data_IF_023876536776
#
_entry.id   IF_023876536776
#
_cell.length_a   1.000
_cell.length_b   1.000
_cell.length_c   1.000
_cell.angle_alpha   90.00
_cell.angle_beta   90.00
_cell.angle_gamma   90.00
#
_symmetry.space_group_name_H-M   'P 1'
#
loop_
_entity.id
_entity.type
_entity.pdbx_description
1 polymer ?
#
# COMPACT_ATOMS: atom_id res chain seq x y z
N UNK A 1 4.71 13.83 16.72
CA UNK A 1 3.49 13.31 16.58
C UNK A 1 3.21 12.28 15.70
N UNK A 2 3.32 11.17 15.82
CA UNK A 2 3.54 10.25 14.79
C UNK A 2 2.07 10.17 13.44
N UNK A 3 2.65 10.36 12.16
CA UNK A 3 1.73 10.41 11.21
C UNK A 3 1.43 8.75 10.75
N UNK A 4 0.45 8.80 10.35
CA UNK A 4 -0.79 7.40 9.69
C UNK A 4 -0.72 7.66 8.45
N UNK A 5 -0.01 7.53 7.40
CA UNK A 5 -0.43 7.59 6.10
C UNK A 5 -0.82 6.45 5.33
N UNK A 6 -1.71 6.59 4.22
CA UNK A 6 -2.05 5.52 3.64
C UNK A 6 -1.95 5.65 2.28
N UNK A 7 -1.60 5.05 1.58
CA UNK A 7 -1.44 5.32 0.09
C UNK A 7 -1.92 3.83 -0.65
N UNK A 8 -3.11 4.16 -1.56
CA UNK A 8 -3.60 3.55 -2.58
C UNK A 8 -2.84 3.87 -3.75
N UNK A 9 -2.29 2.80 -4.30
CA UNK A 9 -1.08 2.99 -5.49
C UNK A 9 -1.36 2.45 -6.60
N UNK A 10 -1.47 3.09 -7.71
CA UNK A 10 -1.47 2.77 -8.90
C UNK A 10 -0.27 2.68 -9.94
N UNK A 11 0.38 1.84 -10.79
CA UNK A 11 1.00 1.77 -11.43
C UNK A 11 0.53 2.39 -13.00
N UNK A 12 -0.02 2.78 -13.45
CA UNK A 12 -0.73 2.92 -14.62
C UNK A 12 -0.42 4.38 -15.67
N UNK A 13 -0.54 4.61 -16.49
CA UNK A 13 0.24 5.67 -16.87
C UNK A 13 -0.35 6.88 -16.63
N UNK A 14 -1.15 7.15 -16.22
CA UNK A 14 -1.92 8.14 -15.28
C UNK A 14 -2.32 7.97 -14.30
N UNK A 15 -0.89 7.54 -13.56
CA UNK A 15 -0.59 7.35 -11.79
C UNK A 15 -0.77 8.61 -10.70
N UNK A 16 -1.08 9.73 -11.61
CA UNK A 16 -0.87 11.44 -10.67
C UNK A 16 -2.82 11.45 -10.69
N UNK A 17 -3.46 10.59 -11.11
CA UNK A 17 -4.62 10.74 -10.63
C UNK A 17 -5.77 9.72 -10.13
N UNK A 18 -4.83 8.46 -10.02
CA UNK A 18 -5.21 7.13 -9.75
C UNK A 18 -4.55 6.63 -8.50
N UNK A 19 -3.43 7.41 -8.07
CA UNK A 19 -3.03 7.53 -6.17
C UNK A 19 -3.69 8.02 -5.80
N UNK A 20 -4.07 7.87 -4.08
CA UNK A 20 -4.31 8.69 -3.42
C UNK A 20 -3.86 8.31 -2.31
N UNK A 21 -3.40 9.75 -1.40
CA UNK A 21 -2.84 9.85 -0.48
C UNK A 21 -3.53 10.42 1.11
N UNK A 22 -3.82 9.80 1.90
CA UNK A 22 -4.58 9.79 2.92
C UNK A 22 -3.39 10.12 4.23
N UNK A 23 -3.15 11.37 4.63
CA UNK A 23 -2.44 11.55 6.15
C UNK A 23 -3.18 11.97 7.24
N UNK A 24 -2.93 11.29 8.73
CA UNK A 24 -3.53 11.17 9.36
C UNK A 24 -2.36 11.35 10.71
N UNK A 25 -3.04 11.87 11.94
CA UNK A 25 -2.44 12.19 13.23
C UNK A 25 -3.18 11.55 14.38
N UNK A 26 -2.54 11.41 15.05
CA UNK A 26 -3.82 10.68 17.01
C UNK A 26 -3.94 12.16 17.51
N UNK A 27 -5.24 11.72 17.56
CA UNK A 27 -5.31 13.00 18.56
C UNK A 27 -6.79 12.18 19.57
N UNK A 28 -6.39 12.08 20.74
CA UNK A 28 -7.63 12.30 21.62
C UNK A 28 -7.84 10.17 21.46
N UNK A 29 -6.85 9.51 21.47
CA UNK A 29 -6.94 8.37 21.15
C UNK A 29 -7.29 7.66 19.16
N UNK A 30 -8.22 8.77 18.63
CA UNK A 30 -8.75 8.61 17.31
C UNK A 30 -7.71 8.84 16.47
N UNK A 31 -8.05 8.27 15.26
CA UNK A 31 -6.80 8.92 13.94
C UNK A 31 -8.03 10.08 13.38
N UNK A 32 -7.38 11.14 13.38
CA UNK A 32 -7.51 12.67 12.58
C UNK A 32 -6.81 11.94 11.22
N UNK A 33 -7.79 11.90 10.18
CA UNK A 33 -7.66 12.38 8.90
C UNK A 33 -7.05 13.51 8.18
N UNK A 34 -6.19 14.07 8.23
CA UNK A 34 -6.08 15.36 7.75
C UNK A 34 -6.53 15.99 6.25
N UNK A 35 -6.22 15.10 5.72
CA UNK A 35 -5.51 15.56 4.09
C UNK A 35 -5.88 13.82 3.86
N UNK A 36 -6.70 14.17 2.35
CA UNK A 36 -6.71 13.16 1.45
C UNK A 36 -6.99 13.78 -0.15
N UNK A 37 -5.88 13.19 -0.79
CA UNK A 37 -5.27 14.09 -2.38
C UNK A 37 -4.97 12.83 -2.94
N UNK A 38 -5.31 13.72 -4.31
CA UNK A 38 -4.42 12.44 -5.63
C UNK A 38 -2.69 12.96 -5.94
N UNK A 39 -2.31 11.75 -5.93
CA UNK A 39 -0.64 12.04 -6.58
C UNK A 39 0.27 13.27 -7.58
N UNK A 40 -1.22 13.40 -8.15
CA UNK A 40 -0.81 14.65 -9.08
C UNK A 40 -0.76 15.88 -8.22
N UNK A 41 -1.31 15.83 -7.23
CA UNK A 41 -1.11 17.61 -5.99
C UNK A 41 -0.18 17.46 -5.15
N UNK A 42 0.50 16.34 -5.18
CA UNK A 42 2.44 16.78 -4.59
C UNK A 42 2.85 17.36 -5.63
N UNK A 43 3.55 18.09 -4.45
CA UNK A 43 4.74 19.11 -5.25
C UNK A 43 5.86 18.68 -6.16
N UNK A 44 5.88 19.16 -7.53
CA UNK A 44 6.16 19.02 -8.22
C UNK A 44 5.69 17.62 -8.97
N UNK A 45 4.67 17.16 -8.81
CA UNK A 45 4.25 16.00 -9.42
C UNK A 45 3.48 16.60 -10.86
N UNK A 46 2.57 14.86 -11.25
CA UNK A 46 2.00 15.60 -12.26
C UNK A 46 1.32 14.15 -12.51
N UNK A 47 0.06 14.32 -13.54
CA UNK A 47 -0.69 13.07 -13.81
C UNK A 47 0.30 11.81 -14.10
N UNK A 48 1.34 12.25 -14.69
CA UNK A 48 2.09 11.11 -15.62
C UNK A 48 2.67 10.13 -14.35
N UNK A 49 3.09 9.54 -14.65
CA UNK A 49 3.42 7.93 -13.73
C UNK A 49 4.84 8.47 -13.41
N UNK A 50 5.45 9.32 -13.97
CA UNK A 50 7.08 9.19 -13.80
C UNK A 50 7.71 10.33 -12.62
N UNK A 51 6.59 11.67 -13.00
CA UNK A 51 6.54 12.94 -11.96
C UNK A 51 5.70 12.38 -11.00
N UNK A 52 4.56 11.49 -11.08
CA UNK A 52 3.87 11.31 -9.55
C UNK A 52 4.68 10.51 -8.99
N UNK A 53 5.56 9.46 -9.13
CA UNK A 53 6.01 8.38 -8.72
C UNK A 53 7.27 8.86 -8.05
N UNK A 54 8.22 10.00 -8.65
CA UNK A 54 9.34 11.04 -8.00
C UNK A 54 8.80 11.77 -6.83
N UNK A 55 7.63 12.57 -6.83
CA UNK A 55 7.01 13.36 -6.48
C UNK A 55 6.68 12.16 -4.75
N UNK A 56 6.16 11.51 -4.84
CA UNK A 56 5.58 9.89 -4.13
C UNK A 56 7.05 9.88 -3.35
N UNK A 57 7.98 9.39 -4.09
CA UNK A 57 9.55 9.37 -3.45
C UNK A 57 9.48 10.76 -2.45
N UNK A 58 9.94 11.62 -2.97
CA UNK A 58 9.91 13.01 -1.97
C UNK A 58 9.31 13.29 -0.86
N UNK A 59 7.78 12.96 -0.97
CA UNK A 59 6.82 12.87 -0.10
C UNK A 59 7.17 11.67 1.21
N UNK A 60 7.35 10.77 0.78
CA UNK A 60 7.32 9.62 1.51
C UNK A 60 8.64 9.68 2.03
N UNK A 61 9.43 10.41 1.51
CA UNK A 61 11.34 10.69 2.43
C UNK A 61 11.04 11.70 3.24
N UNK A 62 10.33 12.85 3.41
CA UNK A 62 9.82 13.80 4.15
C UNK A 62 9.23 13.52 5.17
N UNK A 63 8.29 12.14 5.69
CA UNK A 63 7.31 11.68 6.29
C UNK A 63 8.20 11.30 7.56
N UNK A 64 8.90 11.77 8.16
CA UNK A 64 9.95 11.61 9.34
C UNK A 64 8.68 11.18 10.48
N UNK A 65 9.56 9.59 11.09
CA UNK A 65 8.92 8.83 11.86
C UNK A 65 7.46 8.36 11.60
N UNK A 66 7.10 8.16 10.70
CA UNK A 66 5.67 7.91 9.87
C UNK A 66 5.73 6.56 10.25
N UNK A 67 4.33 6.05 10.06
CA UNK A 67 4.02 4.36 9.33
C UNK A 67 3.00 4.89 7.98
N UNK A 68 3.83 4.12 7.23
CA UNK A 68 3.11 4.21 5.95
C UNK A 68 2.22 2.68 5.45
N UNK A 69 1.59 2.57 5.23
CA UNK A 69 0.09 1.73 4.72
C UNK A 69 0.44 1.85 3.18
N UNK A 70 0.98 0.83 2.27
CA UNK A 70 1.33 0.92 0.78
C UNK A 70 0.12 -0.15 -0.16
N UNK A 71 -0.73 0.26 -0.45
CA UNK A 71 -1.94 -1.02 -0.83
C UNK A 71 -1.16 -1.72 -2.49
N UNK A 72 -0.13 -2.28 -2.13
CA UNK A 72 0.40 -2.91 -3.11
C UNK A 72 1.45 -4.09 -2.34
N UNK A 73 2.24 -5.28 -3.61
CA UNK A 73 2.50 -6.36 -2.78
C UNK A 73 4.04 -5.44 -2.82
N UNK A 74 4.76 -6.11 -1.42
CA UNK A 74 5.95 -5.57 -1.22
C UNK A 74 7.34 -5.96 -1.82
N UNK A 75 6.99 -7.82 -2.17
CA UNK A 75 7.62 -8.63 -2.18
C UNK A 75 6.93 -9.75 -3.00
N UNK A 76 7.95 -10.81 -2.90
CA UNK A 76 7.16 -12.23 -3.99
C UNK A 76 7.27 -13.10 -3.16
N UNK A 77 6.39 -14.51 -3.74
CA UNK A 77 7.11 -15.72 -3.01
C UNK A 77 8.04 -15.96 -2.78
N UNK A 78 8.57 -16.89 -2.06
CA UNK A 78 10.04 -17.25 -1.68
C UNK A 78 10.41 -17.78 -2.55
N UNK A 79 9.82 -18.84 -3.28
CA UNK A 79 10.11 -20.13 -4.12
C UNK A 79 10.73 -19.06 -5.36
N UNK A 80 10.27 -17.65 -5.90
CA UNK A 80 10.22 -17.12 -6.58
C UNK A 80 11.70 -16.13 -6.68
N UNK A 81 12.21 -16.20 -5.24
CA UNK A 81 13.03 -14.89 -4.93
C UNK A 81 14.49 -15.80 -5.12
N UNK A 82 14.53 -17.26 -5.40
CA UNK A 82 15.80 -17.51 -6.26
C UNK A 82 16.79 -18.44 -4.71
N UNK A 83 16.47 -18.05 -3.65
CA UNK A 83 17.09 -18.18 -2.27
C UNK A 83 17.54 -16.60 -1.92
N UNK A 84 17.66 -15.58 -2.66
CA UNK A 84 18.04 -14.26 -1.97
C UNK A 84 17.14 -13.87 -0.96
N UNK A 85 17.81 -13.11 0.08
CA UNK A 85 16.79 -12.02 1.24
C UNK A 85 16.25 -11.02 0.29
N UNK A 86 15.34 -10.56 1.13
CA UNK A 86 14.35 -9.50 0.68
C UNK A 86 15.48 -8.13 0.15
N UNK A 87 16.81 -8.15 1.35
CA UNK A 87 17.20 -6.65 0.55
C UNK A 87 17.70 -6.87 -0.74
N UNK A 88 18.37 -8.39 -1.09
CA UNK A 88 19.14 -8.96 -2.52
C UNK A 88 17.98 -8.52 -3.39
N UNK A 89 17.42 -9.29 -3.01
CA UNK A 89 16.03 -8.93 -4.16
C UNK A 89 15.62 -7.92 -4.80
N UNK A 90 15.27 -6.72 -3.78
CA UNK A 90 14.71 -5.39 -3.94
C UNK A 90 15.97 -4.64 -4.56
N UNK A 91 17.19 -5.25 -4.08
CA UNK A 91 18.52 -4.16 -4.86
C UNK A 91 18.35 -4.52 -6.40
N UNK A 92 17.96 -5.74 -6.28
CA UNK A 92 18.59 -6.22 -7.60
C UNK A 92 17.44 -6.42 -8.94
N UNK A 93 16.56 -6.05 -8.25
CA UNK A 93 14.66 -5.84 -9.04
C UNK A 93 15.04 -4.99 -9.92
N UNK A 94 15.45 -4.31 -10.41
CA UNK A 94 15.61 -3.55 -11.44
C UNK A 94 16.92 -4.10 -12.76
N UNK A 95 17.47 -4.50 -12.08
CA UNK A 95 18.53 -5.32 -13.20
C UNK A 95 17.86 -6.55 -13.59
N UNK A 96 17.45 -7.24 -12.51
CA UNK A 96 16.55 -8.40 -13.48
C UNK A 96 15.16 -8.25 -14.19
N UNK A 97 14.35 -7.65 -13.56
CA UNK A 97 13.15 -6.92 -14.69
C UNK A 97 13.04 -5.93 -15.05
N UNK A 98 13.53 -5.73 -16.82
CA UNK A 98 13.43 -4.36 -17.20
C UNK A 98 12.11 -3.67 -17.79
N UNK A 99 11.08 -4.68 -17.78
CA UNK A 99 9.47 -4.26 -17.89
C UNK A 99 8.68 -5.01 -17.47
N UNK A 100 7.11 -4.53 -16.95
CA UNK A 100 5.76 -5.03 -16.42
C UNK A 100 5.69 -6.52 -16.80
N UNK A 101 5.79 -7.01 -18.16
CA UNK A 101 5.65 -7.94 -18.54
C UNK A 101 6.95 -8.63 -18.54
N UNK A 102 7.91 -8.17 -18.68
CA UNK A 102 8.97 -9.25 -18.62
C UNK A 102 8.94 -10.02 -17.18
N UNK A 103 8.42 -8.79 -16.13
CA UNK A 103 8.76 -9.43 -14.47
C UNK A 103 7.57 -10.23 -14.77
N UNK A 104 6.18 -9.96 -15.19
CA UNK A 104 4.92 -10.76 -14.86
C UNK A 104 5.49 -12.29 -15.50
N UNK A 105 5.85 -12.36 -16.74
CA UNK A 105 6.44 -13.63 -17.51
C UNK A 105 7.73 -14.30 -16.90
N UNK A 106 8.47 -13.43 -16.71
CA UNK A 106 9.60 -14.54 -15.49
C UNK A 106 8.92 -15.01 -13.97
N UNK A 107 7.97 -14.23 -13.52
CA UNK A 107 7.57 -15.05 -12.70
C UNK A 107 6.48 -16.42 -12.78
N UNK A 108 5.80 -16.06 -14.13
CA UNK A 108 5.03 -17.52 -14.21
C UNK A 108 6.00 -18.58 -14.72
N UNK A 109 7.21 -17.94 -15.60
CA UNK A 109 7.65 -19.21 -16.30
C UNK A 109 8.55 -19.76 -15.13
N UNK A 110 8.87 -19.34 -14.11
CA UNK A 110 9.58 -19.82 -12.93
C UNK A 110 8.62 -20.99 -11.96
N UNK A 111 7.19 -20.52 -11.96
CA UNK A 111 6.35 -20.76 -11.16
C UNK A 111 5.49 -21.84 -12.27
N UNK A 112 5.56 -22.68 -13.28
CA UNK A 112 5.19 -23.39 -14.29
C UNK A 112 3.97 -23.08 -14.69
N UNK A 113 3.60 -21.74 -15.00
CA UNK A 113 2.92 -20.95 -15.41
C UNK A 113 1.27 -20.96 -14.26
N UNK A 114 1.76 -21.18 -13.30
CA UNK A 114 0.87 -20.78 -12.13
C UNK A 114 1.20 -19.39 -11.33
N UNK A 115 0.05 -19.07 -10.53
CA UNK A 115 0.03 -17.62 -9.94
C UNK A 115 0.11 -18.00 -8.56
N UNK A 116 1.48 -17.88 -8.08
CA UNK A 116 2.07 -18.24 -6.04
C UNK A 116 1.70 -17.40 -5.59
N UNK A 117 0.96 -17.52 -4.70
CA UNK A 117 0.71 -16.70 -3.50
C UNK A 117 1.58 -16.90 -2.53
N UNK A 118 2.02 -15.48 -1.77
CA UNK A 118 3.03 -15.47 -0.94
C UNK A 118 2.00 -16.08 0.66
N UNK A 119 2.52 -16.59 1.59
CA UNK A 119 1.76 -16.81 2.82
C UNK A 119 0.69 -16.05 3.63
N UNK A 120 1.12 -14.87 3.56
CA UNK A 120 0.25 -13.91 3.84
C UNK A 120 -0.99 -13.40 3.36
N UNK A 121 -0.82 -13.98 1.71
CA UNK A 121 -2.03 -14.05 0.94
C UNK A 121 -3.00 -14.39 1.42
N UNK A 122 -2.30 -16.04 1.38
CA UNK A 122 -3.05 -17.26 2.20
C UNK A 122 -4.57 -16.74 3.64
N UNK A 123 -2.84 -16.28 4.48
CA UNK A 123 -4.16 -15.91 5.72
C UNK A 123 -4.71 -14.85 5.50
N UNK A 124 -4.34 -13.73 5.25
CA UNK A 124 -5.09 -12.56 4.95
C UNK A 124 -6.59 -12.99 3.76
N UNK A 125 -6.62 -13.90 3.28
CA UNK A 125 -7.14 -13.79 2.21
C UNK A 125 -6.97 -12.65 1.08
N UNK A 126 -5.99 -12.23 0.88
CA UNK A 126 -6.12 -11.54 -0.46
C UNK A 126 -6.16 -11.77 -2.06
N UNK A 127 -6.92 -11.22 -2.78
CA UNK A 127 -7.26 -12.24 -3.89
C UNK A 127 -6.37 -12.42 -4.78
N UNK A 128 -5.79 -11.93 -4.75
CA UNK A 128 -4.20 -12.06 -5.79
C UNK A 128 -3.27 -12.02 -5.81
N UNK A 129 -2.07 -12.93 -6.59
CA UNK A 129 -0.60 -13.18 -6.47
C UNK A 129 0.28 -11.33 -6.98
N UNK A 130 1.18 -11.89 -6.31
CA UNK A 130 1.83 -10.30 -6.57
C UNK A 130 1.88 -9.82 -8.63
N UNK A 131 1.94 -10.74 -9.06
CA UNK A 131 1.91 -10.79 -10.39
C UNK A 131 0.99 -11.03 -11.26
N UNK A 132 -0.04 -11.22 -10.52
CA UNK A 132 -1.53 -11.85 -11.27
C UNK A 132 -1.68 -10.41 -12.55
N UNK A 133 -2.62 -10.84 -13.45
CA UNK A 133 -2.62 -10.00 -14.56
C UNK A 133 -3.29 -8.27 -14.27
N UNK A 134 -4.22 -8.49 -12.70
CA UNK A 134 -4.70 -7.10 -12.30
C UNK A 134 -3.72 -6.31 -11.81
N UNK A 135 -2.31 -7.25 -11.03
CA UNK A 135 -2.19 -6.30 -10.30
C UNK A 135 -0.37 -5.99 -10.40
N UNK A 136 0.44 -7.19 -11.30
CA UNK A 136 1.83 -7.05 -12.03
C UNK A 136 2.25 -5.50 -12.27
N UNK A 137 1.84 -5.28 -12.74
CA UNK A 137 2.01 -2.80 -13.06
C UNK A 137 2.41 -2.67 -11.71
N UNK A 138 0.88 -2.36 -11.02
CA UNK A 138 1.32 -1.93 -9.37
C UNK A 138 2.71 -2.64 -8.39
N UNK A 139 2.67 -3.77 -8.56
CA UNK A 139 3.73 -4.59 -8.07
C UNK A 139 4.81 -4.09 -8.77
N UNK A 140 4.88 -3.64 -10.37
CA UNK A 140 6.68 -3.59 -10.26
C UNK A 140 7.14 -2.38 -10.73
N UNK A 141 5.99 -1.36 -10.43
CA UNK A 141 6.34 0.48 -10.67
C UNK A 141 6.60 0.37 -9.26
N UNK A 142 5.89 -0.14 -7.97
CA UNK A 142 5.98 0.09 -6.77
C UNK A 142 7.16 -0.23 -6.36
N UNK A 143 7.39 -1.29 -6.49
CA UNK A 143 8.93 -2.42 -5.95
C UNK A 143 10.47 -1.28 -7.66
N UNK A 144 10.41 -1.22 -8.16
CA UNK A 144 11.33 -0.71 -9.29
C UNK A 144 11.15 0.97 -8.61
N UNK A 145 10.06 1.51 -8.79
CA UNK A 145 10.37 3.19 -9.10
C UNK A 145 10.21 3.89 -7.45
N UNK A 146 9.66 3.40 -6.37
CA UNK A 146 9.15 3.51 -5.20
C UNK A 146 10.04 2.80 -3.91
N UNK A 147 10.22 2.04 -3.65
CA UNK A 147 10.52 0.73 -2.73
C UNK A 147 11.95 0.97 -3.12
N UNK A 148 12.42 0.43 -3.98
CA UNK A 148 14.01 0.15 -4.58
C UNK A 148 14.86 1.57 -4.42
N UNK A 149 14.91 2.90 -4.73
CA UNK A 149 15.10 4.04 -4.40
C UNK A 149 15.08 3.88 -3.06
N UNK A 150 14.39 4.30 -2.60
CA UNK A 150 14.50 4.79 -1.21
C UNK A 150 15.23 3.72 -0.04
N UNK A 151 15.09 2.10 -0.07
CA UNK A 151 15.50 1.47 0.24
C UNK A 151 17.16 1.49 0.10
N UNK A 152 17.68 1.70 -1.15
CA UNK A 152 19.06 2.30 -1.31
C UNK A 152 19.62 2.99 -0.98
N UNK A 153 18.77 4.74 -0.60
CA UNK A 153 18.98 5.61 -0.04
C UNK A 153 18.73 5.60 0.93
N UNK A 154 18.60 4.15 2.02
CA UNK A 154 17.94 4.27 3.53
C UNK A 154 16.92 5.20 3.76
N UNK A 155 16.21 5.69 3.37
CA UNK A 155 14.98 6.77 3.47
C UNK A 155 13.90 6.13 4.05
N UNK A 156 13.87 4.93 4.08
CA UNK A 156 12.38 4.28 4.74
C UNK A 156 13.27 2.92 5.09
N UNK A 157 12.46 2.38 6.33
CA UNK A 157 12.26 0.52 6.61
C UNK A 157 11.36 -0.05 6.44
N UNK A 158 10.87 -1.17 5.34
CA UNK A 158 9.93 -2.10 4.94
C UNK A 158 9.94 -3.12 5.96
N UNK A 159 8.62 -3.08 6.45
CA UNK A 159 8.44 -4.02 7.74
C UNK A 159 7.21 -5.27 6.95
N UNK A 160 7.65 -6.29 7.52
CA UNK A 160 8.78 -6.83 8.76
C UNK A 160 10.05 -6.92 8.16
N UNK A 161 10.58 -6.92 6.40
CA UNK A 161 11.75 -7.37 6.29
C UNK A 161 12.80 -6.60 6.56
N UNK A 162 12.67 -5.54 7.39
CA UNK A 162 13.70 -4.53 7.84
C UNK A 162 13.40 -4.76 9.41
N UNK A 163 14.39 -3.98 10.10
CA UNK A 163 14.20 -3.57 11.50
C UNK A 163 13.76 -2.04 11.43
N UNK A 164 13.30 -1.87 12.67
CA UNK A 164 12.71 -0.19 12.80
C UNK A 164 14.49 0.48 12.97
N UNK A 165 14.21 2.01 12.78
CA UNK A 165 14.61 2.91 12.43
C UNK A 165 14.30 4.24 13.36
N UNK A 166 14.47 4.58 14.15
CA UNK A 166 14.22 6.14 14.71
C UNK A 166 14.78 7.16 13.59
N UNK A 167 13.44 8.23 13.22
CA UNK A 167 13.81 9.16 12.70
C UNK A 167 13.74 9.02 11.10
N UNK A 168 12.85 7.63 10.76
CA UNK A 168 12.96 7.41 9.54
C UNK A 168 11.41 6.79 9.76
N UNK A 169 10.69 6.85 8.10
CA UNK A 169 9.56 6.61 7.96
C UNK A 169 9.77 4.66 8.00
N UNK A 170 8.54 4.58 8.47
CA UNK A 170 8.09 2.45 7.99
C UNK A 170 7.06 2.48 7.25
N UNK A 171 7.70 1.90 6.52
CA UNK A 171 6.63 1.21 5.50
C UNK A 171 6.05 -0.06 5.71
N UNK A 172 4.54 -0.40 5.35
CA UNK A 172 3.91 -1.71 5.58
C UNK A 172 3.10 -2.08 4.19
N UNK A 173 2.79 -3.18 4.32
CA UNK A 173 2.14 -3.54 3.07
C UNK A 173 0.47 -3.70 3.64
N UNK A 174 -0.55 -2.99 3.07
CA UNK A 174 -1.79 -3.32 3.33
C UNK A 174 -2.54 -3.20 1.95
N UNK A 175 -3.69 -4.15 2.81
CA UNK A 175 -4.64 -4.13 1.24
C UNK A 175 -5.76 -4.21 2.16
N UNK A 176 -6.66 -3.07 1.32
CA UNK A 176 -7.72 -2.46 1.97
C UNK A 176 -9.30 -3.08 1.65
N UNK A 177 -9.15 -4.15 0.40
CA UNK A 177 -10.35 -5.02 0.89
C UNK A 177 -10.34 -6.49 1.34
N UNK A 178 -9.34 -7.03 1.87
CA UNK A 178 -8.58 -7.86 2.93
C UNK A 178 -8.83 -7.26 4.40
N UNK A 179 -8.97 -5.55 4.20
CA UNK A 179 -9.03 -5.67 5.37
C UNK A 179 -10.78 -5.46 6.09
N UNK A 180 -10.77 -4.94 5.10
CA UNK A 180 -12.59 -5.10 4.71
C UNK A 180 -13.66 -6.29 5.23
N UNK A 181 -12.96 -7.41 4.16
CA UNK A 181 -13.59 -8.53 4.35
C UNK A 181 -13.64 -9.09 6.08
N UNK A 182 -12.26 -8.66 6.54
CA UNK A 182 -11.76 -9.49 8.04
C UNK A 182 -12.85 -8.85 8.94
N UNK A 183 -13.33 -7.63 8.76
CA UNK A 183 -14.46 -6.33 9.77
C UNK A 183 -15.70 -6.86 9.49
N UNK A 184 -16.17 -7.65 8.54
CA UNK A 184 -17.15 -7.83 7.39
C UNK A 184 -18.17 -7.03 7.21
N UNK A 185 -17.48 -5.81 7.06
CA UNK A 185 -17.41 -4.66 6.20
C UNK A 185 -17.49 -4.45 4.22
N UNK A 186 -17.10 -5.53 3.83
CA UNK A 186 -16.99 -5.59 2.33
C UNK A 186 -18.21 -5.38 1.57
N UNK A 187 -18.55 -4.46 1.00
CA UNK A 187 -19.73 -4.45 0.16
C UNK A 187 -19.10 -4.19 -0.78
N UNK A 188 -19.54 -3.92 -2.59
CA UNK A 188 -19.57 -3.47 -3.81
C UNK A 188 -19.77 -1.76 -3.73
N UNK A 189 -18.27 -1.30 -3.61
CA UNK A 189 -18.61 0.37 -2.85
C UNK A 189 -17.84 1.40 -4.09
N UNK A 190 -17.34 0.58 -5.11
CA UNK A 190 -16.15 1.53 -6.26
C UNK A 190 -17.37 0.84 -7.28
N UNK A 191 -17.63 2.30 -8.51
CA UNK A 191 -18.48 2.69 -8.93
C UNK A 191 -19.29 3.74 -8.78
N UNK A 192 -19.86 4.37 -9.81
CA UNK A 192 -21.08 5.54 -9.89
C UNK A 192 -22.49 5.51 -9.36
N UNK A 193 -22.93 4.24 -9.47
CA UNK A 193 -24.38 4.35 -8.84
C UNK A 193 -24.63 4.48 -7.43
N UNK A 194 -25.88 5.26 -7.19
CA UNK A 194 -26.24 5.64 -6.25
C UNK A 194 -25.83 4.37 -4.73
N UNK A 195 -26.09 3.22 -5.04
CA UNK A 195 -25.59 1.96 -3.87
C UNK A 195 -24.31 1.75 -3.87
N UNK A 196 -23.21 2.17 -4.87
CA UNK A 196 -22.01 2.23 -4.69
C UNK A 196 -21.40 3.39 -3.80
N UNK A 197 -22.40 4.11 -4.18
CA UNK A 197 -22.00 5.79 -3.07
C UNK A 197 -22.48 5.52 -1.95
N UNK A 198 -24.11 5.08 -1.63
CA UNK A 198 -24.59 4.55 -0.17
C UNK A 198 -23.31 3.61 0.67
N UNK A 199 -22.45 2.93 0.01
CA UNK A 199 -21.21 1.62 -0.02
C UNK A 199 -20.63 2.56 0.92
N UNK A 200 -19.95 2.96 0.04
CA UNK A 200 -18.56 4.45 0.87
C UNK A 200 -19.30 5.21 2.20
N UNK A 201 -20.11 5.67 1.86
CA UNK A 201 -20.94 6.29 3.49
C UNK A 201 -20.95 5.10 4.03
N UNK A 202 -21.47 3.75 4.54
CA UNK A 202 -21.57 2.87 5.21
C UNK A 202 -20.16 2.45 5.58
N UNK A 203 -19.20 2.22 4.90
CA UNK A 203 -17.63 2.21 5.60
C UNK A 203 -17.04 3.19 6.02
N UNK A 204 -17.60 4.24 5.52
CA UNK A 204 -16.95 6.00 6.45
C UNK A 204 -17.75 5.44 7.73
N UNK A 205 -18.71 5.35 8.22
CA UNK A 205 -19.25 5.76 9.31
C UNK A 205 -18.84 4.30 9.97
N UNK A 206 -18.95 3.40 9.44
CA UNK A 206 -18.07 2.38 10.11
C UNK A 206 -16.49 2.97 10.44
N UNK A 207 -15.86 3.31 10.17
CA UNK A 207 -14.34 3.88 10.33
C UNK A 207 -14.92 4.94 11.57
N UNK A 208 -15.71 5.81 11.05
CA UNK A 208 -15.86 6.65 12.24
C UNK A 208 -16.45 5.68 13.79
N UNK A 209 -17.30 5.17 13.86
CA UNK A 209 -17.27 3.81 15.25
C UNK A 209 -16.23 3.37 15.59
N UNK A 210 -15.17 3.41 14.65
CA UNK A 210 -13.98 2.50 15.76
C UNK A 210 -12.86 3.24 15.56
N UNK A 211 -13.40 5.12 16.19
CA UNK A 211 -12.20 6.10 16.16
C UNK A 211 -11.58 6.63 14.73
N UNK A 212 -12.08 6.29 13.43
CA UNK A 212 -11.55 7.24 12.30
C UNK A 212 -12.22 8.65 12.52
N UNK A 213 -11.82 10.20 12.59
CA UNK A 213 -11.76 11.06 11.76
C UNK A 213 -11.91 11.82 10.61
N UNK A 214 -12.86 12.52 10.10
CA UNK A 214 -12.20 13.19 9.09
C UNK A 214 -12.10 14.79 8.85
N UNK A 215 -11.40 14.97 8.48
CA UNK A 215 -11.17 16.75 8.29
C UNK A 215 -12.79 17.08 7.21
N UNK A 216 -13.96 17.71 8.07
CA UNK A 216 -14.62 18.27 7.25
C UNK A 216 -14.78 18.33 5.82
N UNK A 217 -13.93 18.84 5.31
CA UNK A 217 -13.60 18.89 3.82
C UNK A 217 -13.61 17.12 3.18
N UNK A 218 -13.51 16.54 3.57
CA UNK A 218 -12.78 15.30 3.18
C UNK A 218 -13.76 14.53 2.79
N UNK A 219 -15.21 14.25 3.27
CA UNK A 219 -16.14 13.47 2.98
C UNK A 219 -16.44 13.43 1.84
N UNK A 220 -17.21 14.64 1.37
CA UNK A 220 -17.42 15.09 -0.22
C UNK A 220 -16.46 14.42 -0.80
N UNK A 221 -15.29 14.69 -0.79
CA UNK A 221 -14.36 14.28 -1.63
C UNK A 221 -14.13 12.92 -2.10
N UNK A 222 -14.44 11.52 -0.67
CA UNK A 222 -14.30 10.16 -0.68
C UNK A 222 -15.91 9.66 -0.90
N UNK A 223 -16.92 10.20 -1.44
CA UNK A 223 -18.01 9.87 -1.53
C UNK A 223 -18.16 10.23 -2.79
N UNK A 224 -17.40 11.09 -3.65
CA UNK A 224 -17.68 11.83 -5.06
C UNK A 224 -17.05 11.23 -5.70
N UNK A 225 -15.40 10.74 -5.66
CA UNK A 225 -14.54 9.12 -5.86
C UNK A 225 -15.40 8.14 -6.45
N UNK A 226 -15.89 7.74 -7.58
CA UNK A 226 -16.08 6.33 -7.87
C UNK A 226 -15.65 5.23 -8.15
N UNK A 227 -14.36 5.71 -8.06
CA UNK A 227 -13.35 3.95 -8.02
C UNK A 227 -12.83 3.97 -6.62
N UNK A 228 -13.06 4.47 -6.05
CA UNK A 228 -12.75 4.03 -4.42
C UNK A 228 -11.80 4.09 -3.77
N UNK A 229 -10.59 4.92 -4.81
CA UNK A 229 -9.13 4.67 -4.22
C UNK A 229 -8.95 5.93 -3.12
N UNK A 230 -9.89 6.80 -2.88
CA UNK A 230 -9.86 8.05 -1.88
C UNK A 230 -10.12 7.33 -0.75
N UNK A 231 -11.08 6.49 -0.57
CA UNK A 231 -11.49 5.69 0.63
C UNK A 231 -10.63 4.56 0.69
N UNK A 232 -9.88 3.87 -0.06
CA UNK A 232 -8.60 3.01 0.21
C UNK A 232 -7.73 3.43 0.78
N UNK A 233 -7.30 4.90 0.75
CA UNK A 233 -6.16 5.09 0.73
C UNK A 233 -6.71 5.59 2.30
N UNK A 234 -8.13 6.24 2.82
CA UNK A 234 -8.25 6.40 4.08
C UNK A 234 -8.14 4.62 4.88
N UNK A 235 -8.64 3.95 4.38
CA UNK A 235 -8.77 2.73 4.94
C UNK A 235 -6.85 2.00 5.15
N UNK A 236 -5.98 2.14 3.78
CA UNK A 236 -4.70 2.16 4.31
C UNK A 236 -4.30 3.24 5.58
N UNK A 237 -4.04 4.29 5.57
CA UNK A 237 -4.00 4.57 7.07
C UNK A 237 -4.54 4.44 7.98
N UNK A 238 -5.77 4.13 7.86
CA UNK A 238 -6.08 3.20 9.26
C UNK A 238 -5.78 1.91 9.33
N UNK A 239 -5.22 1.10 8.65
CA UNK A 239 -4.66 -0.13 8.88
C UNK A 239 -3.06 -0.46 9.26
N UNK A 240 -2.71 0.55 9.04
CA UNK A 240 -1.69 1.38 9.08
C UNK A 240 -1.61 1.82 11.40
N UNK A 241 -2.14 3.08 11.86
CA UNK A 241 -2.78 3.16 12.91
C UNK A 241 -2.65 2.00 13.50
N UNK A 242 -3.88 1.12 13.00
CA UNK A 242 -4.37 -0.29 13.93
C UNK A 242 -3.39 -1.03 13.92
N UNK A 243 -2.59 -1.36 12.71
CA UNK A 243 -1.27 -2.54 13.26
C UNK A 243 -0.03 -1.69 13.97
N UNK A 244 0.32 -0.89 14.21
CA UNK A 244 1.04 -0.29 15.41
C UNK A 244 1.72 -0.99 16.22
N UNK A 245 1.14 -1.54 17.14
CA UNK A 245 1.54 -2.27 18.10
C UNK A 245 1.92 -3.67 17.97
N UNK A 246 1.47 -4.55 16.61
CA UNK A 246 1.23 -5.51 16.07
C UNK A 246 2.74 -5.27 15.50
N UNK A 247 3.40 -4.79 15.26
CA UNK A 247 4.30 -4.56 13.98
C UNK A 247 5.90 -4.95 14.89
N UNK A 248 5.74 -4.56 16.42
CA UNK A 248 7.30 -5.52 16.42
C UNK A 248 6.50 -6.88 17.70
N UNK A 249 5.35 -7.18 17.39
CA UNK A 249 4.84 -8.55 18.29
C UNK A 249 4.86 -9.26 16.54
N UNK A 250 5.20 -8.91 15.70
CA UNK A 250 4.83 -10.40 14.37
C UNK A 250 5.83 -11.18 14.69
N UNK A 251 5.70 -12.75 14.64
CA UNK A 251 6.64 -13.66 15.07
C UNK A 251 7.83 -13.29 13.97
N UNK A 252 9.07 -13.84 14.68
CA UNK A 252 9.94 -14.10 13.51
C UNK A 252 9.95 -15.06 13.01
N UNK A 253 9.25 -15.05 11.83
CA UNK A 253 9.26 -16.08 10.92
C UNK A 253 9.94 -15.91 9.86
N UNK A 254 10.97 -16.44 9.43
CA UNK A 254 11.90 -16.00 8.11
C UNK A 254 11.20 -15.93 7.18
N UNK A 255 10.28 -16.39 6.98
CA UNK A 255 9.22 -16.26 5.65
C UNK A 255 8.51 -15.05 5.29
N UNK A 256 8.07 -14.87 6.53
CA UNK A 256 7.43 -12.76 6.89
C UNK A 256 8.99 -11.97 6.16
N UNK A 257 9.76 -12.25 6.50
CA UNK A 257 11.33 -11.79 6.51
C UNK A 257 11.60 -11.59 4.53
N UNK A 258 11.16 -12.69 3.90
CA UNK A 258 11.26 -12.60 2.65
C UNK A 258 10.24 -12.48 2.01
N UNK A 259 8.66 -12.80 2.52
CA UNK A 259 7.67 -12.45 1.36
C UNK A 259 6.92 -11.42 1.81
N UNK A 260 7.59 -10.91 3.25
CA UNK A 260 6.45 -9.65 3.46
C UNK A 260 5.39 -10.37 4.33
N UNK A 261 4.72 -9.18 4.70
CA UNK A 261 3.30 -9.25 5.86
C UNK A 261 2.42 -8.54 5.46
N UNK A 262 1.01 -8.91 4.84
CA UNK A 262 0.05 -8.38 4.29
C UNK A 262 -0.72 -7.97 5.96
N UNK A 263 -0.58 -6.50 6.23
CA UNK A 263 -1.00 -5.84 7.50
C UNK A 263 -3.06 -5.36 7.18
N UNK A 264 -3.90 -6.09 8.20
CA UNK A 264 -5.03 -6.17 7.94
C UNK A 264 -6.46 -5.18 9.15
#
# INVERSE_FOLDING_TARGET
MQHFIGIDFSGGANAGRKIWIADGRVEHEALLIETCLQGEALPGSSRQRVECLAALRAFIRSADAALIGLDFPLSLPADLMKGQTWLQFIRLFSDCYTTPQHFRQACLHAAHGRELKRRTEIETKTPFSPYNLRLYRQTYYGLRDVIAPLVRERAVRVRPMQSRRLGVPSLIEICPASTLKQLQWYCPYKGRSIAQRAARLTILRSLQRVGVQLASQLKPIVLADPEGDALDSILAAWAAYRSRSQLDRLPHDPLYQREGYVFV
#
